data_IF_200491588758
#
_entry.id   IF_200491588758
#
_cell.length_a   1.000
_cell.length_b   1.000
_cell.length_c   1.000
_cell.angle_alpha   90.00
_cell.angle_beta   90.00
_cell.angle_gamma   90.00
#
_symmetry.space_group_name_H-M   'P 1'
#
loop_
_entity.id
_entity.type
_entity.pdbx_description
1 polymer ?
#
# COMPACT_ATOMS: atom_id res chain seq x y z
N UNK A 1 13.88 25.61 -34.07
CA UNK A 1 13.41 24.33 -33.84
C UNK A 1 12.05 24.53 -32.19
N UNK A 2 13.33 24.48 -31.53
CA UNK A 2 12.75 24.63 -29.66
C UNK A 2 11.71 25.13 -29.74
N UNK A 3 11.32 26.36 -30.52
CA UNK A 3 10.36 27.17 -30.34
C UNK A 3 9.02 26.32 -30.75
N UNK A 4 8.73 25.78 -31.56
CA UNK A 4 7.97 25.43 -32.71
C UNK A 4 7.50 23.91 -31.97
N UNK A 5 8.01 23.35 -30.85
CA UNK A 5 8.02 22.05 -30.34
C UNK A 5 6.70 22.18 -29.31
N UNK A 6 5.82 21.10 -29.68
CA UNK A 6 4.12 21.57 -29.39
C UNK A 6 4.44 21.59 -27.66
N UNK A 7 2.99 22.00 -27.23
CA UNK A 7 3.28 23.07 -25.82
C UNK A 7 3.97 21.42 -24.57
N UNK A 8 3.93 21.71 -23.36
CA UNK A 8 4.23 20.47 -22.22
C UNK A 8 2.89 20.11 -22.27
N UNK A 9 1.98 20.82 -22.20
CA UNK A 9 0.62 20.83 -21.55
C UNK A 9 -0.31 20.16 -22.46
N UNK A 10 0.31 20.02 -23.70
CA UNK A 10 -0.92 19.26 -24.98
C UNK A 10 -1.18 17.70 -24.31
N UNK A 11 -2.12 17.83 -24.88
CA UNK A 11 -3.38 16.43 -24.67
C UNK A 11 -3.22 15.61 -26.04
N UNK A 12 -3.33 16.31 -27.16
CA UNK A 12 -3.35 15.18 -28.19
C UNK A 12 -2.29 14.17 -28.25
N UNK A 13 -2.27 12.70 -28.04
CA UNK A 13 -1.52 12.17 -28.20
C UNK A 13 -0.68 11.80 -29.32
N UNK A 14 -1.15 12.73 -30.90
CA UNK A 14 -0.26 12.73 -31.67
C UNK A 14 0.47 13.89 -32.06
N UNK A 15 0.11 14.91 -31.17
CA UNK A 15 1.17 16.03 -30.74
C UNK A 15 2.22 15.54 -29.54
N UNK A 16 1.61 14.95 -28.77
CA UNK A 16 2.96 14.40 -27.91
C UNK A 16 4.03 13.56 -28.70
N UNK A 17 3.24 12.39 -29.23
CA UNK A 17 4.54 11.89 -29.82
C UNK A 17 5.23 12.85 -31.05
N UNK A 18 4.80 13.53 -31.52
CA UNK A 18 5.31 14.57 -32.66
C UNK A 18 6.43 15.06 -31.61
N UNK A 19 5.84 15.78 -30.19
CA UNK A 19 7.09 16.47 -29.23
C UNK A 19 8.49 15.65 -29.14
N UNK A 20 7.99 14.69 -28.40
CA UNK A 20 8.92 13.58 -28.25
C UNK A 20 9.96 13.09 -29.43
N UNK A 21 9.37 12.87 -30.54
CA UNK A 21 10.24 12.82 -31.84
C UNK A 21 11.30 13.83 -31.97
N UNK A 22 10.69 15.23 -32.22
CA UNK A 22 11.07 16.02 -32.47
C UNK A 22 12.58 16.97 -31.58
N UNK A 23 11.98 16.35 -30.14
CA UNK A 23 12.93 16.87 -28.93
C UNK A 23 14.12 16.14 -29.18
N UNK A 24 13.77 14.88 -29.30
CA UNK A 24 15.01 13.53 -29.59
C UNK A 24 16.08 13.76 -30.62
N UNK A 25 15.43 14.53 -31.71
CA UNK A 25 15.90 15.31 -32.79
C UNK A 25 16.74 16.11 -32.48
N UNK A 26 16.31 16.97 -31.90
CA UNK A 26 17.33 18.28 -31.34
C UNK A 26 18.22 17.84 -30.49
N UNK A 27 17.95 17.07 -29.35
CA UNK A 27 19.08 16.75 -28.71
C UNK A 27 20.05 16.37 -29.25
N UNK A 28 19.97 15.04 -30.36
CA UNK A 28 21.20 14.13 -31.17
C UNK A 28 21.70 15.67 -31.37
N UNK A 29 21.24 16.70 -32.45
CA UNK A 29 21.77 17.57 -33.09
C UNK A 29 23.07 18.57 -32.58
N UNK A 30 22.36 18.95 -31.06
CA UNK A 30 22.94 19.90 -29.97
C UNK A 30 23.70 18.69 -29.94
N UNK A 31 24.07 17.34 -29.43
CA UNK A 31 25.12 16.98 -28.89
C UNK A 31 25.97 16.72 -30.33
N UNK A 32 25.77 16.51 -31.40
CA UNK A 32 26.16 16.42 -32.37
C UNK A 32 27.37 17.36 -32.54
N UNK A 33 26.77 18.88 -32.48
CA UNK A 33 27.43 20.74 -32.34
C UNK A 33 28.49 20.58 -31.25
N UNK A 34 28.34 20.35 -29.74
CA UNK A 34 28.54 20.09 -28.99
C UNK A 34 30.31 19.63 -28.89
N UNK A 35 30.22 18.29 -29.85
CA UNK A 35 31.39 17.25 -29.94
C UNK A 35 32.28 17.70 -31.08
N UNK A 36 31.89 18.74 -32.31
CA UNK A 36 32.38 19.18 -32.93
C UNK A 36 32.84 20.52 -33.19
N UNK A 37 32.63 21.61 -31.96
CA UNK A 37 32.40 22.89 -32.12
C UNK A 37 33.18 23.56 -30.33
N UNK A 38 34.13 23.49 -30.23
CA UNK A 38 34.50 24.12 -28.60
C UNK A 38 34.23 25.34 -28.31
N UNK A 39 33.86 25.80 -29.53
CA UNK A 39 33.18 27.23 -29.18
C UNK A 39 31.66 26.98 -28.52
N UNK A 40 30.86 26.47 -29.33
CA UNK A 40 29.55 25.64 -28.69
C UNK A 40 29.79 25.21 -27.05
N UNK A 41 31.02 24.23 -26.87
CA UNK A 41 31.20 23.53 -25.77
C UNK A 41 31.37 24.84 -24.42
N UNK A 42 32.09 25.50 -24.83
CA UNK A 42 32.17 26.69 -23.79
C UNK A 42 30.99 27.66 -23.70
N UNK A 43 30.37 27.52 -25.03
CA UNK A 43 29.57 28.86 -24.57
C UNK A 43 28.15 27.72 -23.27
N UNK A 44 28.12 26.65 -24.18
CA UNK A 44 27.26 26.27 -22.91
C UNK A 44 27.65 25.68 -21.68
N UNK A 45 28.98 25.61 -21.32
CA UNK A 45 29.35 25.60 -19.88
C UNK A 45 29.14 26.80 -19.28
N UNK A 46 29.52 27.95 -20.04
CA UNK A 46 29.89 29.27 -19.06
C UNK A 46 28.35 29.41 -18.46
N UNK A 47 26.81 28.67 -19.79
CA UNK A 47 25.44 29.40 -19.57
C UNK A 47 25.11 28.18 -18.44
N UNK A 48 25.69 26.98 -18.41
CA UNK A 48 25.30 26.30 -17.24
C UNK A 48 26.11 26.82 -15.91
N UNK A 49 27.40 27.54 -15.61
CA UNK A 49 27.98 28.52 -15.11
C UNK A 49 27.28 29.29 -14.27
N UNK A 50 26.45 30.13 -15.63
CA UNK A 50 25.24 31.24 -15.07
C UNK A 50 24.58 31.17 -14.36
N UNK A 51 23.55 29.36 -14.54
CA UNK A 51 22.48 29.31 -14.04
C UNK A 51 22.52 28.58 -12.75
N UNK A 52 24.00 28.17 -12.58
CA UNK A 52 24.34 27.64 -11.28
C UNK A 52 24.84 28.54 -9.65
N UNK A 53 24.50 29.97 -10.25
CA UNK A 53 24.81 31.14 -9.46
C UNK A 53 26.04 30.81 -8.34
N UNK A 54 26.73 31.80 -7.82
CA UNK A 54 27.63 31.37 -6.66
C UNK A 54 26.95 31.38 -5.69
N UNK A 55 27.61 30.67 -4.64
CA UNK A 55 27.08 30.29 -3.34
C UNK A 55 27.68 31.54 -2.31
N UNK A 56 26.67 32.07 -1.25
CA UNK A 56 26.51 33.17 -0.78
C UNK A 56 25.94 34.38 -1.85
N UNK A 57 25.64 34.65 -2.40
CA UNK A 57 25.23 35.49 -3.63
C UNK A 57 23.63 34.81 -3.97
N UNK A 58 22.83 35.43 -3.40
CA UNK A 58 21.17 34.82 -3.88
C UNK A 58 20.67 35.38 -4.82
N UNK A 59 21.11 36.43 -5.23
CA UNK A 59 20.84 36.81 -6.53
C UNK A 59 21.21 36.20 -7.43
N UNK A 60 22.47 35.96 -7.25
CA UNK A 60 22.73 34.80 -8.85
C UNK A 60 22.13 33.69 -9.06
N UNK A 61 20.98 33.16 -8.13
CA UNK A 61 20.21 31.88 -8.39
C UNK A 61 19.17 32.45 -8.79
N UNK A 62 18.71 33.72 -9.42
CA UNK A 62 17.43 34.03 -9.73
C UNK A 62 17.07 33.61 -11.43
N UNK A 63 18.11 33.58 -11.80
CA UNK A 63 18.15 32.83 -13.70
C UNK A 63 17.20 31.07 -13.18
N UNK A 64 18.42 30.35 -12.04
CA UNK A 64 17.94 28.63 -12.32
C UNK A 64 16.79 29.02 -11.20
N UNK A 65 16.28 29.82 -10.40
CA UNK A 65 14.51 29.60 -9.97
C UNK A 65 13.69 30.02 -11.02
N UNK A 66 14.17 30.55 -11.96
CA UNK A 66 12.73 31.17 -12.71
C UNK A 66 12.93 30.00 -13.85
N UNK A 67 13.99 29.41 -13.89
CA UNK A 67 14.27 28.06 -14.81
C UNK A 67 13.26 26.81 -13.91
N UNK A 68 13.35 26.22 -12.90
CA UNK A 68 12.88 25.60 -11.71
C UNK A 68 11.44 26.14 -12.13
N UNK A 69 11.05 27.27 -11.91
CA UNK A 69 9.65 27.30 -11.95
C UNK A 69 8.88 27.63 -13.11
N UNK A 70 9.88 27.30 -14.59
CA UNK A 70 9.06 26.96 -15.67
C UNK A 70 8.99 24.99 -15.88
N UNK A 71 9.49 24.20 -14.86
CA UNK A 71 9.35 23.41 -14.95
C UNK A 71 7.98 22.63 -14.58
N UNK A 72 7.27 21.46 -15.34
CA UNK A 72 6.40 20.77 -14.62
C UNK A 72 6.52 19.60 -13.63
N UNK A 73 6.92 20.10 -12.53
CA UNK A 73 7.95 19.51 -11.23
C UNK A 73 8.10 20.72 -10.63
N UNK A 74 7.98 20.78 -9.47
CA UNK A 74 8.63 21.49 -8.40
C UNK A 74 9.80 21.22 -7.01
N UNK A 75 10.71 21.61 -6.87
CA UNK A 75 11.72 21.03 -6.20
C UNK A 75 11.39 21.78 -4.40
N UNK A 76 11.42 20.74 -3.65
CA UNK A 76 10.97 21.28 -2.28
C UNK A 76 11.86 20.63 -1.57
N UNK A 77 11.66 21.24 -0.06
CA UNK A 77 12.50 20.78 1.01
C UNK A 77 12.22 18.91 1.11
N UNK A 78 12.96 17.96 1.90
CA UNK A 78 12.85 16.74 1.80
C UNK A 78 11.94 16.83 2.98
N UNK A 79 11.67 17.98 3.93
CA UNK A 79 11.11 17.80 5.27
C UNK A 79 9.43 18.18 4.84
N UNK A 80 9.19 18.69 3.84
CA UNK A 80 8.11 18.67 3.37
C UNK A 80 7.15 17.78 2.95
N UNK A 81 7.78 16.84 2.55
CA UNK A 81 7.24 15.13 1.43
C UNK A 81 6.38 14.70 2.07
N UNK A 82 5.96 14.36 3.49
CA UNK A 82 5.06 14.23 4.22
C UNK A 82 3.69 14.90 3.83
N UNK A 83 3.22 16.12 3.63
CA UNK A 83 2.62 16.76 3.43
C UNK A 83 2.26 17.14 1.96
N UNK A 84 3.34 17.36 1.48
CA UNK A 84 3.36 17.54 -0.58
C UNK A 84 3.62 16.78 -1.09
N UNK A 85 3.99 15.79 -0.57
CA UNK A 85 3.96 14.60 -2.14
C UNK A 85 2.40 14.49 -2.57
N UNK A 86 2.79 14.68 -3.97
CA UNK A 86 1.71 14.52 -5.33
C UNK A 86 1.63 13.03 -6.09
N UNK A 87 2.83 12.18 -5.90
CA UNK A 87 3.14 11.28 -6.48
C UNK A 87 2.76 9.83 -5.65
N UNK A 88 2.55 8.93 -6.17
CA UNK A 88 2.59 7.94 -5.35
C UNK A 88 3.56 6.67 -5.08
N UNK A 89 4.19 6.76 -3.41
CA UNK A 89 5.48 5.80 -3.16
C UNK A 89 5.05 4.88 -2.69
N UNK A 90 6.30 4.11 -2.40
CA UNK A 90 6.29 2.60 -2.18
C UNK A 90 6.13 2.78 -0.50
N UNK A 91 4.87 2.56 0.39
CA UNK A 91 4.48 3.32 1.55
C UNK A 91 5.25 4.72 1.88
N UNK A 92 5.63 5.17 2.49
CA UNK A 92 6.46 6.52 2.91
C UNK A 92 7.60 6.92 2.38
N UNK A 93 8.18 5.83 1.75
CA UNK A 93 9.46 5.90 1.38
C UNK A 93 9.79 7.00 0.08
N UNK A 94 10.31 8.14 0.53
CA UNK A 94 9.87 9.49 -0.83
C UNK A 94 10.64 8.99 -2.18
N UNK A 95 11.66 8.07 -2.13
CA UNK A 95 12.95 8.19 -3.35
C UNK A 95 12.36 6.92 -4.39
N UNK A 96 11.24 5.88 -3.89
CA UNK A 96 10.39 4.74 -4.78
C UNK A 96 9.19 5.58 -5.29
N UNK A 97 9.26 5.91 -5.96
CA UNK A 97 8.26 6.56 -6.83
C UNK A 97 7.65 5.29 -7.22
N UNK A 98 6.08 4.80 -7.18
CA UNK A 98 5.29 3.77 -7.71
C UNK A 98 4.93 4.14 -9.37
N UNK A 99 5.41 3.12 -10.09
CA UNK A 99 4.82 3.12 -11.54
C UNK A 99 3.28 2.64 -11.78
N UNK A 100 3.16 2.93 -13.16
CA UNK A 100 1.40 2.65 -13.44
C UNK A 100 1.67 1.40 -13.71
N UNK A 101 1.88 0.28 -13.48
CA UNK A 101 1.46 -1.19 -13.99
C UNK A 101 0.14 -2.12 -14.46
N UNK A 102 -0.17 -0.41 -14.36
CA UNK A 102 -2.16 -0.90 -14.51
C UNK A 102 -1.95 -0.64 -16.65
N UNK A 103 -1.25 0.20 -16.50
CA UNK A 103 -1.09 0.94 -18.18
C UNK A 103 -0.02 -0.41 -19.05
N UNK A 104 -0.63 -1.06 -19.75
CA UNK A 104 0.08 -2.00 -20.45
C UNK A 104 1.08 -2.15 -21.13
N UNK A 105 1.51 -0.72 -21.61
CA UNK A 105 2.96 -0.57 -22.37
C UNK A 105 4.12 -0.07 -20.90
N UNK A 106 3.89 0.13 -19.53
CA UNK A 106 4.63 0.46 -18.56
C UNK A 106 4.47 -1.25 -18.23
N UNK A 107 3.51 -1.97 -18.08
CA UNK A 107 4.10 -3.36 -17.41
C UNK A 107 4.72 -4.05 -18.53
N UNK A 108 4.46 -4.12 -19.36
CA UNK A 108 5.04 -4.60 -20.44
C UNK A 108 7.20 -4.24 -20.78
N UNK A 109 7.31 -2.97 -20.83
CA UNK A 109 8.68 -2.38 -20.47
C UNK A 109 9.08 -2.78 -19.09
N UNK A 110 8.26 -2.81 -18.05
CA UNK A 110 9.08 -2.85 -16.46
C UNK A 110 9.17 -4.26 -16.59
N UNK A 111 8.75 -5.34 -17.03
CA UNK A 111 8.78 -6.61 -16.87
C UNK A 111 9.36 -7.03 -18.01
N UNK A 112 10.01 -7.10 -18.92
CA UNK A 112 10.96 -7.51 -19.82
C UNK A 112 12.32 -8.08 -19.71
N UNK A 113 12.89 -8.03 -18.19
CA UNK A 113 13.84 -8.82 -17.65
C UNK A 113 13.31 -10.15 -16.84
N UNK A 114 12.19 -9.79 -16.53
CA UNK A 114 11.17 -11.09 -15.48
C UNK A 114 11.33 -12.02 -17.27
N UNK A 115 10.63 -11.80 -18.01
CA UNK A 115 9.69 -12.38 -18.95
C UNK A 115 10.95 -13.17 -19.49
N UNK A 116 12.41 -12.10 -19.95
CA UNK A 116 13.58 -13.27 -20.87
C UNK A 116 13.91 -13.82 -19.78
N UNK A 117 13.95 -14.10 -18.49
CA UNK A 117 13.95 -15.02 -16.78
C UNK A 117 13.32 -16.29 -17.36
N UNK A 118 12.47 -15.75 -17.26
CA UNK A 118 10.95 -16.73 -17.42
C UNK A 118 11.17 -18.23 -18.83
N UNK A 119 11.07 -17.08 -19.63
CA UNK A 119 11.29 -17.67 -21.22
C UNK A 119 12.85 -18.54 -21.45
N UNK A 120 13.68 -18.21 -20.37
CA UNK A 120 14.77 -19.29 -20.84
C UNK A 120 15.17 -20.23 -19.73
N UNK A 121 13.90 -20.20 -18.81
CA UNK A 121 13.85 -21.53 -18.01
C UNK A 121 14.96 -21.27 -16.57
N UNK A 122 15.44 -20.05 -16.32
CA UNK A 122 16.12 -19.48 -15.21
C UNK A 122 15.08 -18.95 -14.17
N UNK A 123 13.80 -18.93 -14.54
CA UNK A 123 13.14 -18.43 -13.22
C UNK A 123 11.91 -19.20 -13.89
N UNK A 124 11.34 -20.17 -12.94
CA UNK A 124 10.28 -21.25 -12.93
C UNK A 124 9.06 -20.57 -12.48
N UNK A 125 9.00 -19.48 -11.58
CA UNK A 125 7.92 -19.14 -11.12
C UNK A 125 7.93 -17.32 -10.54
N UNK A 126 7.53 -16.69 -10.07
CA UNK A 126 7.29 -15.55 -9.34
C UNK A 126 6.63 -15.65 -8.11
N UNK A 127 7.45 -14.68 -6.88
CA UNK A 127 6.75 -14.11 -5.59
C UNK A 127 6.79 -12.32 -6.26
N UNK A 128 5.30 -12.15 -6.09
CA UNK A 128 4.94 -10.94 -6.49
C UNK A 128 4.87 -10.22 -4.86
N UNK A 129 6.02 -9.04 -4.63
CA UNK A 129 6.01 -8.43 -3.13
C UNK A 129 4.78 -7.36 -3.28
N UNK A 130 4.33 -6.84 -2.05
CA UNK A 130 3.36 -5.74 -1.99
C UNK A 130 2.16 -5.58 -2.99
N UNK A 131 1.61 -6.92 -3.70
CA UNK A 131 0.83 -7.39 -4.02
C UNK A 131 -0.71 -5.66 -3.72
N UNK A 132 -0.40 -5.36 -2.53
CA UNK A 132 -1.69 -4.56 -2.56
C UNK A 132 -1.45 -3.39 -2.50
N UNK A 133 -0.28 -2.69 -2.87
CA UNK A 133 -0.10 -1.57 -3.49
C UNK A 133 -0.32 -1.17 -5.25
N UNK A 134 -0.62 -2.29 -5.76
CA UNK A 134 -0.85 -2.39 -7.27
C UNK A 134 -2.32 -1.07 -7.25
N UNK A 135 -2.38 -0.69 -8.30
CA UNK A 135 -3.96 -0.22 -8.57
C UNK A 135 -5.36 -1.18 -9.11
N UNK A 136 -4.66 -2.47 -9.72
CA UNK A 136 -5.62 -3.26 -9.55
C UNK A 136 -4.88 -4.77 -9.97
N UNK A 137 -4.66 -5.47 -8.93
CA UNK A 137 -4.10 -6.58 -8.48
C UNK A 137 -4.31 -7.67 -9.10
N UNK A 138 -5.70 -8.04 -9.29
CA UNK A 138 -6.42 -9.24 -10.29
C UNK A 138 -5.90 -9.13 -11.13
N UNK A 139 -6.11 -7.70 -12.03
CA UNK A 139 -5.99 -7.44 -13.63
C UNK A 139 -4.17 -7.63 -13.79
N UNK A 140 -3.43 -7.12 -13.08
CA UNK A 140 -2.02 -7.40 -12.54
C UNK A 140 -1.72 -9.14 -12.77
N UNK A 141 -2.17 -9.82 -11.89
CA UNK A 141 -2.35 -11.18 -12.36
C UNK A 141 -2.50 -12.13 -13.13
N UNK A 142 -4.21 -11.49 -13.87
CA UNK A 142 -4.25 -11.97 -15.36
C UNK A 142 -3.13 -11.64 -16.14
N UNK A 143 -2.79 -10.55 -16.48
CA UNK A 143 -1.81 -9.84 -17.54
C UNK A 143 -0.65 -10.98 -17.51
N UNK A 144 0.06 -11.37 -16.10
CA UNK A 144 1.18 -12.83 -16.21
C UNK A 144 0.94 -13.73 -16.28
N UNK A 145 -0.09 -14.45 -16.04
CA UNK A 145 -1.05 -15.52 -16.50
C UNK A 145 -1.17 -15.43 -18.38
N UNK A 146 -1.60 -14.39 -18.69
CA UNK A 146 -2.27 -13.86 -19.91
C UNK A 146 -0.41 -14.28 -21.04
N UNK A 147 0.26 -13.84 -20.73
CA UNK A 147 1.56 -13.28 -20.92
C UNK A 147 2.44 -15.08 -21.01
N UNK A 148 2.11 -15.54 -20.26
CA UNK A 148 3.00 -16.99 -20.04
C UNK A 148 1.58 -18.08 -20.73
N UNK A 149 0.76 -17.99 -20.74
CA UNK A 149 -0.20 -18.60 -21.91
C UNK A 149 0.37 -18.45 -23.55
N UNK A 150 0.64 -17.27 -23.85
CA UNK A 150 0.88 -17.09 -25.06
C UNK A 150 2.66 -16.74 -25.55
N UNK A 151 3.90 -16.83 -24.70
CA UNK A 151 4.97 -17.13 -24.74
C UNK A 151 6.23 -18.44 -24.17
N UNK A 152 5.21 -18.95 -23.35
CA UNK A 152 6.12 -20.19 -22.97
C UNK A 152 5.52 -21.40 -23.44
N UNK A 153 5.99 -22.70 -23.38
CA UNK A 153 5.63 -23.14 -23.87
C UNK A 153 4.73 -24.30 -23.31
N UNK A 154 3.93 -25.00 -24.04
CA UNK A 154 2.67 -25.67 -23.85
C UNK A 154 2.65 -26.79 -22.87
N UNK A 155 2.48 -27.08 -21.82
CA UNK A 155 2.47 -28.07 -20.83
C UNK A 155 2.53 -29.59 -21.96
N UNK A 156 2.98 -30.74 -20.97
CA UNK A 156 2.95 -32.17 -21.79
C UNK A 156 1.84 -32.54 -22.15
N UNK A 157 0.80 -31.67 -21.31
CA UNK A 157 -0.84 -32.07 -22.07
C UNK A 157 -1.12 -31.69 -22.88
N UNK A 158 -0.43 -30.68 -23.52
CA UNK A 158 -0.98 -29.48 -24.68
C UNK A 158 -1.87 -28.32 -23.88
N UNK A 159 -2.00 -28.24 -23.07
CA UNK A 159 -2.81 -26.93 -21.70
C UNK A 159 -1.59 -25.86 -22.52
N UNK A 160 -2.07 -24.47 -22.63
CA UNK A 160 -1.42 -23.22 -22.12
C UNK A 160 -0.63 -23.24 -20.47
N UNK A 161 0.82 -22.78 -20.75
CA UNK A 161 1.67 -22.50 -19.98
C UNK A 161 0.96 -21.32 -18.56
N UNK A 162 0.76 -22.00 -17.39
CA UNK A 162 0.35 -21.30 -16.31
C UNK A 162 1.86 -20.99 -15.24
N UNK A 163 2.29 -19.90 -14.97
CA UNK A 163 3.28 -19.20 -14.30
C UNK A 163 2.29 -19.93 -12.61
N UNK A 164 3.39 -20.41 -11.86
CA UNK A 164 3.59 -20.03 -10.69
C UNK A 164 4.04 -18.69 -10.33
N UNK A 165 2.82 -18.34 -9.58
CA UNK A 165 2.81 -17.17 -8.89
C UNK A 165 2.63 -17.29 -7.46
N UNK A 166 3.36 -16.98 -6.35
CA UNK A 166 2.85 -16.60 -5.17
C UNK A 166 2.91 -14.87 -4.75
N UNK A 167 2.00 -14.67 -3.78
CA UNK A 167 1.68 -12.95 -3.53
C UNK A 167 2.17 -12.65 -2.22
N UNK A 168 3.12 -12.16 -1.51
CA UNK A 168 3.09 -11.05 -0.83
C UNK A 168 1.61 -10.60 -0.43
N UNK A 169 0.90 -11.14 0.21
CA UNK A 169 -0.53 -10.62 0.64
C UNK A 169 -0.64 -11.28 2.60
N UNK A 170 -0.91 -9.83 3.15
CA UNK A 170 -1.02 -9.73 4.62
C UNK A 170 -2.23 -9.80 4.56
N UNK A 171 -3.27 -11.77 4.71
CA UNK A 171 -4.71 -11.97 4.96
C UNK A 171 -4.73 -11.69 7.01
N UNK A 172 -5.77 -10.57 6.87
CA UNK A 172 -6.53 -10.74 8.59
C UNK A 172 -6.81 -11.82 8.93
N UNK A 173 -7.02 -12.08 9.73
CA UNK A 173 -7.73 -13.30 10.49
C UNK A 173 -8.92 -14.00 9.80
N UNK A 174 -10.11 -13.41 9.36
CA UNK A 174 -11.24 -13.80 9.02
C UNK A 174 -11.06 -13.55 6.96
N UNK A 175 -10.22 -13.22 6.97
CA UNK A 175 -9.73 -12.65 5.71
C UNK A 175 -9.10 -14.13 4.89
N UNK A 176 -9.91 -14.44 3.28
CA UNK A 176 -9.69 -15.44 2.43
C UNK A 176 -9.31 -14.78 1.44
N UNK A 177 -8.06 -15.27 0.42
CA UNK A 177 -7.71 -14.90 -0.52
C UNK A 177 -8.34 -14.78 -1.47
N UNK A 178 -8.87 -13.62 -2.68
CA UNK A 178 -9.57 -13.62 -3.60
C UNK A 178 -9.42 -15.02 -4.23
N UNK A 179 -10.54 -15.58 -4.52
CA UNK A 179 -10.58 -17.22 -5.60
C UNK A 179 -10.09 -17.04 -7.08
N UNK A 180 -11.02 -15.83 -7.59
CA UNK A 180 -10.35 -15.34 -8.47
C UNK A 180 -9.02 -14.84 -9.07
N UNK A 181 -8.47 -14.63 -7.97
CA UNK A 181 -6.87 -14.69 -8.58
C UNK A 181 -5.66 -15.42 -9.24
N UNK A 182 -5.55 -15.42 -10.59
CA UNK A 182 -5.04 -16.82 -10.84
C UNK A 182 -2.99 -16.74 -10.16
N UNK A 183 -3.31 -17.42 -8.82
CA UNK A 183 -2.09 -17.41 -7.92
C UNK A 183 -2.16 -18.74 -7.79
N UNK A 184 -0.64 -19.48 -7.24
CA UNK A 184 -0.56 -20.65 -6.39
C UNK A 184 -0.94 -20.17 -4.96
N UNK A 185 -1.07 -19.26 -4.42
CA UNK A 185 -1.56 -18.87 -3.24
C UNK A 185 -0.15 -17.72 -2.78
N UNK A 186 -0.16 -17.63 -1.02
CA UNK A 186 0.57 -17.07 -0.43
C UNK A 186 1.95 -17.13 -0.30
N UNK A 187 2.53 -15.76 0.31
CA UNK A 187 3.99 -16.41 0.88
C UNK A 187 3.88 -16.48 2.05
N UNK A 188 2.66 -17.47 2.33
CA UNK A 188 3.08 -18.26 3.95
C UNK A 188 2.84 -17.42 5.17
N UNK A 189 2.83 -16.16 5.04
CA UNK A 189 2.53 -15.79 6.88
C UNK A 189 1.19 -15.96 7.25
N UNK A 190 0.13 -16.25 6.45
CA UNK A 190 -1.17 -16.66 7.26
C UNK A 190 -0.31 -18.52 8.38
N UNK A 191 -0.05 -18.90 7.45
CA UNK A 191 0.79 -20.63 8.00
C UNK A 191 1.85 -20.01 9.06
N UNK A 192 2.62 -19.47 9.53
CA UNK A 192 3.47 -19.09 10.32
C UNK A 192 2.69 -18.40 11.51
N UNK A 193 1.48 -17.83 11.53
CA UNK A 193 1.00 -17.16 12.78
C UNK A 193 0.22 -18.53 12.96
N UNK A 194 -0.56 -19.39 12.20
CA UNK A 194 -1.18 -20.30 12.44
C UNK A 194 -0.46 -21.36 13.58
N UNK A 195 0.53 -21.86 12.66
CA UNK A 195 2.07 -22.64 13.78
C UNK A 195 2.30 -21.90 14.64
N UNK A 196 2.90 -20.93 14.53
CA UNK A 196 3.52 -19.94 16.21
C UNK A 196 2.24 -19.72 17.17
N UNK A 197 0.56 -19.60 16.78
CA UNK A 197 -0.53 -19.61 17.78
C UNK A 197 -0.56 -20.96 18.62
N UNK A 198 -0.30 -22.27 17.75
CA UNK A 198 -0.76 -23.39 18.02
C UNK A 198 0.40 -23.13 19.59
N UNK A 199 1.55 -23.04 19.28
CA UNK A 199 2.55 -23.10 20.72
C UNK A 199 2.09 -22.06 21.65
N UNK A 200 1.07 -21.07 21.75
CA UNK A 200 0.37 -20.31 22.93
C UNK A 200 -0.43 -20.77 24.01
N UNK A 201 -0.01 -21.04 24.91
CA UNK A 201 -0.68 -21.78 26.10
C UNK A 201 -2.46 -20.79 26.38
N UNK A 202 -3.40 -20.65 25.50
CA UNK A 202 -4.44 -20.07 25.35
C UNK A 202 -5.49 -19.97 26.91
N UNK A 203 -5.05 -20.73 27.47
CA UNK A 203 -5.60 -21.44 29.09
C UNK A 203 -4.79 -19.88 29.71
N UNK A 204 -3.76 -19.37 29.68
CA UNK A 204 -3.43 -18.29 30.42
C UNK A 204 -3.55 -17.26 30.24
N UNK A 205 -4.50 -16.91 28.89
CA UNK A 205 -4.96 -15.61 28.22
C UNK A 205 -5.08 -14.55 29.78
N UNK A 206 -5.92 -15.06 30.73
CA UNK A 206 -6.41 -14.01 31.36
C UNK A 206 -5.22 -14.07 32.64
N UNK A 207 -4.19 -14.56 32.61
CA UNK A 207 -3.00 -14.19 34.03
C UNK A 207 -1.77 -13.56 33.27
N UNK A 208 -1.46 -13.83 31.65
CA UNK A 208 -0.84 -12.41 31.06
C UNK A 208 -1.47 -11.27 30.98
N UNK A 209 -2.47 -11.21 30.44
CA UNK A 209 -3.34 -9.80 30.72
C UNK A 209 -3.31 -9.25 32.21
N UNK A 210 -3.39 -9.81 33.11
CA UNK A 210 -3.29 -8.90 34.29
C UNK A 210 -1.98 -9.01 34.69
N UNK A 211 -0.56 -9.43 34.16
CA UNK A 211 0.25 -9.62 34.51
C UNK A 211 0.80 -8.09 33.49
N UNK A 212 0.66 -8.20 32.30
CA UNK A 212 1.10 -6.99 31.72
C UNK A 212 0.04 -5.83 32.42
N UNK A 213 -1.02 -5.71 32.31
CA UNK A 213 -2.10 -4.71 32.84
C UNK A 213 -0.87 -4.18 34.18
N UNK A 214 -0.70 -5.37 35.32
CA UNK A 214 -0.06 -4.63 36.30
C UNK A 214 1.49 -3.97 35.93
N UNK A 215 1.80 -4.76 34.99
CA UNK A 215 3.56 -4.16 34.49
C UNK A 215 3.33 -2.64 34.10
N UNK A 216 2.81 -2.41 32.72
CA UNK A 216 2.28 -1.49 32.14
C UNK A 216 1.47 -0.16 33.24
N UNK A 217 0.62 -0.46 34.25
CA UNK A 217 0.19 0.09 35.01
C UNK A 217 -1.54 0.71 34.34
N UNK A 218 -1.44 -0.05 33.38
CA UNK A 218 -3.03 0.51 32.55
C UNK A 218 -3.25 -0.81 31.77
N UNK A 219 -4.83 -0.62 31.55
CA UNK A 219 -5.07 -1.61 30.64
C UNK A 219 -5.17 -0.88 29.10
N UNK A 220 -4.56 -1.28 28.48
CA UNK A 220 -3.57 -1.56 27.21
C UNK A 220 -5.05 -2.65 26.26
N UNK A 221 -6.00 -1.68 25.47
CA UNK A 221 -7.12 -2.54 24.33
C UNK A 221 -6.26 -2.58 22.87
N UNK A 222 -6.09 -3.56 22.31
CA UNK A 222 -5.52 -3.89 21.54
C UNK A 222 -5.65 -3.06 19.71
N UNK A 223 -7.44 -3.25 19.99
CA UNK A 223 -8.12 -2.51 19.11
C UNK A 223 -7.88 -0.79 19.06
N UNK A 224 -7.89 -0.51 20.23
CA UNK A 224 -7.97 1.21 20.20
C UNK A 224 -6.53 1.69 19.95
N UNK A 225 -5.51 0.70 20.79
CA UNK A 225 -4.17 0.93 20.05
C UNK A 225 -3.73 1.04 18.68
N UNK A 226 -4.60 0.17 18.33
CA UNK A 226 -4.20 0.29 16.35
C UNK A 226 -4.87 0.93 15.82
N UNK A 227 -6.45 2.06 15.92
CA UNK A 227 -7.06 3.04 16.22
C UNK A 227 -5.97 4.10 16.13
N UNK A 228 -5.18 4.00 17.00
CA UNK A 228 -4.70 5.46 17.46
C UNK A 228 -3.48 5.10 17.07
N UNK A 229 -2.66 4.77 16.45
CA UNK A 229 -1.25 4.20 15.69
C UNK A 229 -2.00 4.16 14.32
N UNK A 230 -2.78 3.80 13.17
CA UNK A 230 -2.98 4.21 12.31
C UNK A 230 -3.16 6.00 11.80
N UNK A 231 -4.05 6.03 13.26
CA UNK A 231 -4.36 8.00 12.71
C UNK A 231 -2.99 8.62 13.20
N UNK A 232 -2.14 7.94 14.11
CA UNK A 232 -0.45 8.94 14.18
C UNK A 232 0.20 8.80 12.67
N UNK A 233 0.35 7.80 12.25
CA UNK A 233 1.12 7.16 10.72
C UNK A 233 0.13 8.60 9.70
N UNK A 234 -1.11 8.09 9.43
CA UNK A 234 -1.97 9.08 8.85
C UNK A 234 -1.20 10.86 8.95
N UNK A 235 -0.99 11.27 10.23
CA UNK A 235 -0.97 12.56 10.42
C UNK A 235 0.46 12.53 10.30
N UNK A 236 1.79 11.81 10.55
CA UNK A 236 2.83 12.07 10.80
C UNK A 236 3.64 11.81 9.24
N UNK A 237 3.76 10.75 8.71
CA UNK A 237 4.30 10.43 7.18
C UNK A 237 3.29 9.97 5.92
N UNK A 238 1.83 10.05 6.10
CA UNK A 238 0.70 9.82 4.98
C UNK A 238 -0.16 11.05 4.67
N UNK A 239 0.38 12.47 5.23
CA UNK A 239 -0.63 13.31 5.47
C UNK A 239 -0.81 13.94 3.81
N UNK A 240 -0.35 13.75 2.52
CA UNK A 240 -0.20 14.55 1.62
C UNK A 240 -0.99 13.06 0.80
N UNK A 241 -1.08 11.78 1.51
CA UNK A 241 -2.22 11.01 0.58
C UNK A 241 -3.57 11.24 0.93
N UNK A 242 -3.90 11.69 2.66
CA UNK A 242 -4.71 12.10 2.97
C UNK A 242 -5.64 13.55 2.48
N UNK A 243 -4.53 14.47 2.25
CA UNK A 243 -4.61 15.61 1.78
C UNK A 243 -5.33 15.49 -0.35
N UNK A 244 -4.72 14.73 -0.29
CA UNK A 244 -5.41 14.42 -2.05
C UNK A 244 -6.79 13.45 -2.14
N UNK A 245 -6.55 12.71 -1.39
CA UNK A 245 -8.26 12.01 -1.05
C UNK A 245 -9.12 12.51 -0.49
N UNK A 246 -9.17 13.88 0.70
CA UNK A 246 -9.84 14.77 0.85
C UNK A 246 -10.47 15.89 -0.29
N UNK A 247 -9.58 16.53 -0.79
CA UNK A 247 -9.32 17.28 -1.80
C UNK A 247 -10.66 16.73 -3.24
N UNK A 248 -10.38 15.60 -3.73
CA UNK A 248 -11.10 13.95 -4.69
C UNK A 248 -12.49 14.65 -4.05
N UNK A 249 -12.35 14.06 -2.40
CA UNK A 249 -13.86 14.10 -2.50
C UNK A 249 -14.74 15.35 -2.35
N UNK A 250 -13.72 16.52 -1.66
CA UNK A 250 -14.30 17.39 -1.87
C UNK A 250 -15.25 17.77 -3.10
N UNK A 251 -14.19 17.72 -4.35
CA UNK A 251 -14.91 18.29 -5.65
C UNK A 251 -15.26 17.16 -5.98
N UNK A 252 -15.95 15.63 -5.66
CA UNK A 252 -17.31 14.83 -5.75
C UNK A 252 -18.05 15.25 -4.89
N UNK A 253 -17.96 16.14 -3.73
CA UNK A 253 -19.21 16.25 -2.94
C UNK A 253 -19.85 17.65 -3.29
N UNK A 254 -19.33 19.13 -4.37
CA UNK A 254 -19.25 19.60 -4.90
C UNK A 254 -20.37 19.66 -6.39
N UNK A 255 -20.16 18.36 -6.97
CA UNK A 255 -20.79 17.98 -7.43
C UNK A 255 -22.55 17.27 -7.36
N UNK A 256 -22.71 17.62 -6.33
CA UNK A 256 -23.97 16.93 -6.00
C UNK A 256 -24.67 18.05 -4.70
N UNK A 257 -26.25 18.41 -5.09
CA UNK A 257 -26.40 19.37 -4.18
C UNK A 257 -27.38 18.71 -2.85
N UNK A 258 -26.70 17.31 -2.54
CA UNK A 258 -27.29 17.29 -1.15
C UNK A 258 -25.55 17.34 -0.86
N UNK A 259 -24.81 17.07 -0.86
CA UNK A 259 -23.32 16.97 -0.70
C UNK A 259 -22.47 18.09 -0.13
N UNK A 260 -22.82 19.30 -1.27
CA UNK A 260 -22.09 20.30 -1.64
C UNK A 260 -21.39 21.38 0.12
N UNK A 261 -22.54 21.23 0.86
CA UNK A 261 -22.16 21.52 1.80
C UNK A 261 -21.30 21.22 3.18
N UNK A 262 -20.76 19.77 2.36
CA UNK A 262 -19.62 19.06 3.02
C UNK A 262 -18.37 19.99 3.07
N UNK A 263 -17.82 20.54 4.38
CA UNK A 263 -16.47 21.02 4.38
C UNK A 263 -15.18 20.33 4.11
N UNK A 264 -14.09 20.62 3.29
CA UNK A 264 -13.23 19.87 3.57
C UNK A 264 -12.81 19.18 4.66
N UNK A 265 -12.85 19.87 5.74
CA UNK A 265 -12.49 19.32 6.79
C UNK A 265 -13.16 18.18 7.86
N UNK A 266 -14.61 18.14 6.95
CA UNK A 266 -15.42 17.11 7.95
C UNK A 266 -15.15 16.17 6.81
N UNK A 267 -15.08 16.41 5.35
CA UNK A 267 -14.63 14.88 4.41
C UNK A 267 -13.50 14.85 4.68
N UNK A 268 -12.31 15.21 5.14
CA UNK A 268 -10.89 14.35 5.27
C UNK A 268 -11.22 13.59 6.89
N UNK A 269 -11.84 14.30 8.10
CA UNK A 269 -11.99 13.94 8.84
C UNK A 269 -12.70 12.27 8.75
N UNK A 270 -13.75 12.54 8.22
CA UNK A 270 -14.43 11.00 7.78
C UNK A 270 -13.32 10.17 7.53
N UNK A 271 -12.85 10.56 6.17
CA UNK A 271 -11.96 9.74 5.76
C UNK A 271 -10.76 9.02 6.48
N UNK A 272 -10.13 9.49 7.07
CA UNK A 272 -9.10 9.65 8.43
C UNK A 272 -9.87 8.60 9.41
N UNK A 273 -11.11 8.57 9.63
CA UNK A 273 -11.57 7.71 10.80
C UNK A 273 -12.21 6.38 9.96
N UNK A 274 -12.39 6.41 8.67
CA UNK A 274 -12.74 5.40 7.91
C UNK A 274 -11.54 4.29 7.80
N UNK A 275 -10.33 4.85 7.13
CA UNK A 275 -8.90 4.21 7.29
C UNK A 275 -8.87 3.43 8.72
N UNK A 276 -8.87 4.08 9.22
CA UNK A 276 -8.17 3.87 10.61
C UNK A 276 -8.67 2.91 11.70
N UNK A 277 -10.66 2.84 11.07
CA UNK A 277 -11.68 1.90 11.41
C UNK A 277 -11.44 0.48 10.38
N UNK A 278 -10.57 0.86 9.34
CA UNK A 278 -10.63 -0.25 8.38
C UNK A 278 -10.28 -1.49 8.74
N UNK A 279 -11.26 -2.68 8.37
CA UNK A 279 -10.56 -4.09 9.33
C UNK A 279 -9.69 -4.61 8.66
N UNK A 280 -9.10 -4.40 7.39
CA UNK A 280 -8.13 -5.42 6.47
C UNK A 280 -7.25 -3.84 5.59
N UNK A 281 -5.91 -4.92 5.09
CA UNK A 281 -5.46 -4.18 4.65
C UNK A 281 -6.04 -3.21 3.18
N UNK A 282 -6.64 -3.58 2.58
CA UNK A 282 -7.63 -3.18 1.54
C UNK A 282 -9.15 -4.21 1.04
N UNK A 283 -9.65 -3.00 0.60
CA UNK A 283 -10.76 -3.91 -0.64
C UNK A 283 -10.34 -3.92 -1.81
N UNK A 284 -10.98 -5.22 -2.70
CA UNK A 284 -10.41 -5.11 -4.17
C UNK A 284 -11.28 -4.77 -5.20
N UNK A 285 -12.06 -3.07 -5.20
CA UNK A 285 -13.13 -2.95 -6.05
C UNK A 285 -12.18 -2.38 -7.25
N UNK A 286 -13.17 -2.95 -8.06
CA UNK A 286 -12.48 -2.64 -9.92
C UNK A 286 -12.91 -1.42 -10.40
N UNK A 287 -12.78 -1.24 -11.31
CA UNK A 287 -13.10 -0.03 -12.52
C UNK A 287 -14.52 -1.47 -12.86
N UNK A 288 -14.61 -2.35 -13.80
CA UNK A 288 -15.25 -3.11 -14.30
C UNK A 288 -16.24 -3.76 -13.77
N UNK A 289 -16.17 -4.01 -12.79
CA UNK A 289 -17.06 -4.65 -11.55
C UNK A 289 -18.52 -4.00 -11.60
N UNK A 290 -19.34 -4.55 -11.88
CA UNK A 290 -20.32 -4.08 -11.97
C UNK A 290 -21.47 -3.91 -10.46
N UNK A 291 -21.01 -5.26 -9.17
CA UNK A 291 -21.61 -5.37 -8.16
C UNK A 291 -20.16 -5.45 -6.79
N UNK A 292 -20.47 -4.93 -6.26
CA UNK A 292 -19.86 -5.08 -5.01
C UNK A 292 -19.60 -6.05 -4.08
N UNK A 293 -18.34 -7.01 -4.17
CA UNK A 293 -18.51 -8.62 -3.57
C UNK A 293 -19.00 -8.28 -2.49
N UNK A 294 -19.63 -9.08 -2.01
CA UNK A 294 -20.07 -9.07 -0.47
C UNK A 294 -18.87 -9.31 0.80
N UNK A 295 -17.83 -9.41 0.42
CA UNK A 295 -16.47 -9.49 1.35
C UNK A 295 -16.04 -7.98 1.58
N UNK A 296 -16.28 -7.25 0.02
CA UNK A 296 -15.41 -6.07 0.24
C UNK A 296 -16.74 -4.79 0.78
N UNK A 297 -18.14 -5.16 0.09
CA UNK A 297 -19.16 -4.45 1.03
C UNK A 297 -18.61 -4.89 2.58
N UNK A 298 -19.14 -6.19 3.02
CA UNK A 298 -18.97 -6.14 4.62
C UNK A 298 -17.66 -5.76 5.56
N UNK A 299 -16.43 -5.39 4.57
CA UNK A 299 -15.55 -4.29 5.41
C UNK A 299 -15.72 -3.46 5.17
N UNK A 300 -15.90 -2.59 4.34
CA UNK A 300 -16.64 -1.11 4.14
C UNK A 300 -17.68 -0.47 5.28
N UNK A 301 -18.53 -1.68 5.28
CA UNK A 301 -19.65 -1.33 6.26
C UNK A 301 -19.45 -1.46 7.40
N UNK A 302 -18.20 -2.38 8.13
CA UNK A 302 -17.77 -2.38 9.57
C UNK A 302 -17.31 -1.26 9.58
N UNK A 303 -16.44 -0.84 8.79
CA UNK A 303 -15.16 0.64 8.61
C UNK A 303 -16.61 1.81 9.31
N UNK A 304 -17.51 1.99 8.47
CA UNK A 304 -18.44 3.18 8.88
C UNK A 304 -19.25 2.67 9.69
N UNK A 305 -19.94 1.72 10.50
CA UNK A 305 -20.21 1.37 11.60
C UNK A 305 -19.09 1.71 12.73
N UNK A 306 -17.49 1.12 13.16
CA UNK A 306 -17.15 1.61 13.67
C UNK A 306 -16.40 3.61 13.74
N UNK A 307 -16.34 4.03 12.37
CA UNK A 307 -16.18 5.34 12.52
C UNK A 307 -17.92 6.05 13.02
N UNK A 308 -18.57 5.77 12.80
CA UNK A 308 -19.46 6.69 13.23
C UNK A 308 -19.92 6.39 14.50
N UNK A 309 -19.46 5.05 15.27
CA UNK A 309 -19.41 4.81 16.71
C UNK A 309 -18.29 5.55 17.54
N UNK A 310 -17.16 5.83 16.98
CA UNK A 310 -16.20 6.49 17.42
C UNK A 310 -16.16 8.20 17.36
N UNK A 311 -17.15 8.68 16.20
CA UNK A 311 -17.19 10.15 16.36
C UNK A 311 -18.94 10.33 16.20
N UNK A 312 -19.31 9.87 17.05
CA UNK A 312 -20.88 10.48 17.36
C UNK A 312 -21.09 11.83 17.37
N UNK A 313 -20.66 13.25 17.36
CA UNK A 313 -20.11 14.79 17.17
C UNK A 313 -20.27 14.59 15.61
N UNK A 314 -19.46 14.16 14.66
CA UNK A 314 -19.39 14.37 13.49
C UNK A 314 -20.75 13.84 12.62
N UNK A 315 -21.12 14.83 11.82
CA UNK A 315 -22.40 14.51 10.86
C UNK A 315 -22.35 13.51 10.12
N UNK A 316 -23.43 12.01 10.23
CA UNK A 316 -22.95 10.73 10.38
C UNK A 316 -23.55 10.88 8.71
N UNK A 317 -24.12 12.12 7.86
CA UNK A 317 -23.91 12.08 6.52
C UNK A 317 -22.86 11.89 5.64
N UNK A 318 -21.60 12.23 6.44
CA UNK A 318 -20.57 13.00 5.59
C UNK A 318 -20.28 11.20 5.68
N UNK A 319 -19.74 9.87 5.93
CA UNK A 319 -19.60 8.49 6.51
C UNK A 319 -20.52 8.09 5.36
N UNK A 320 -22.07 8.47 5.45
CA UNK A 320 -23.12 7.63 4.65
C UNK A 320 -22.42 8.25 3.04
N UNK A 321 -22.23 9.40 2.57
CA UNK A 321 -21.48 9.68 1.18
C UNK A 321 -20.17 9.15 0.99
N UNK A 322 -19.48 8.70 2.14
CA UNK A 322 -18.29 8.28 1.40
C UNK A 322 -18.59 7.10 1.53
N UNK A 323 -19.17 6.02 2.47
CA UNK A 323 -19.64 4.93 2.27
C UNK A 323 -20.35 4.50 0.61
N UNK A 324 -21.35 5.56 0.00
CA UNK A 324 -21.98 5.27 -1.61
C UNK A 324 -21.27 5.29 -2.05
N UNK A 325 -20.03 6.20 -2.39
CA UNK A 325 -19.42 6.33 -3.31
C UNK A 325 -18.59 5.04 -3.41
N UNK A 326 -18.07 4.37 -2.09
CA UNK A 326 -17.13 3.05 -1.91
C UNK A 326 -18.12 1.88 -2.70
N UNK A 327 -19.02 1.96 -2.23
CA UNK A 327 -19.97 0.92 -2.32
C UNK A 327 -20.86 1.03 -4.23
N UNK A 328 -20.21 2.00 -4.55
CA UNK A 328 -20.68 2.46 -6.26
C UNK A 328 -22.43 2.45 -6.24
N UNK A 329 -23.25 3.42 -5.09
CA UNK A 329 -24.43 3.36 -4.86
C UNK A 329 -25.05 4.64 -4.74
N UNK A 330 -24.09 5.48 -5.24
CA UNK A 330 -24.33 7.14 -5.95
C UNK A 330 -25.66 7.01 -6.90
N UNK A 331 -26.69 7.44 -6.88
CA UNK A 331 -27.78 7.65 -7.65
C UNK A 331 -27.29 8.00 -8.81
N UNK A 332 -27.62 8.16 -10.19
CA UNK A 332 -27.72 8.46 -11.47
C UNK A 332 -27.89 10.32 -11.42
N UNK A 333 -28.35 10.67 -10.65
CA UNK A 333 -28.86 11.89 -10.47
C UNK A 333 -27.58 12.69 -10.38
N UNK A 334 -26.39 12.23 -9.99
CA UNK A 334 -25.00 12.78 -9.53
C UNK A 334 -24.73 12.97 -10.59
N UNK A 335 -23.99 14.21 -11.17
CA UNK A 335 -23.08 14.33 -12.03
C UNK A 335 -21.66 13.59 -12.14
N UNK A 336 -21.78 12.78 -11.68
CA UNK A 336 -20.42 12.21 -11.04
C UNK A 336 -19.89 10.98 -12.39
N UNK A 337 -19.19 11.33 -12.81
CA UNK A 337 -18.40 10.27 -13.85
C UNK A 337 -18.02 8.97 -13.13
N UNK A 338 -18.42 7.68 -13.41
CA UNK A 338 -17.65 6.69 -13.38
C UNK A 338 -16.10 6.55 -13.20
N UNK A 339 -15.76 7.31 -13.97
CA UNK A 339 -14.04 7.60 -13.72
C UNK A 339 -13.76 8.47 -12.91
N UNK A 340 -14.86 9.56 -12.20
CA UNK A 340 -14.48 10.64 -10.75
C UNK A 340 -14.34 9.23 -9.95
N UNK A 341 -15.28 8.46 -9.66
CA UNK A 341 -15.36 7.55 -8.78
C UNK A 341 -14.37 6.46 -8.61
N UNK A 342 -13.95 6.10 -9.28
CA UNK A 342 -12.76 5.06 -9.98
C UNK A 342 -11.58 5.05 -9.45
N UNK A 343 -11.23 6.34 -9.32
CA UNK A 343 -10.28 6.76 -9.00
C UNK A 343 -9.85 7.33 -7.61
N UNK A 344 -10.98 7.83 -6.89
CA UNK A 344 -11.62 7.81 -5.96
C UNK A 344 -10.90 6.56 -4.76
N UNK A 345 -12.24 5.55 -5.44
CA UNK A 345 -12.13 3.83 -4.64
C UNK A 345 -10.79 3.57 -4.61
N UNK A 346 -10.14 3.43 -5.64
CA UNK A 346 -8.57 2.95 -6.14
C UNK A 346 -8.04 4.22 -5.22
N UNK A 347 -7.46 5.01 -5.09
CA UNK A 347 -6.86 5.66 -4.40
C UNK A 347 -6.72 5.39 -3.06
N UNK A 348 -8.12 5.37 -2.65
CA UNK A 348 -8.71 5.20 -0.69
C UNK A 348 -8.26 3.66 -0.76
N UNK A 349 -8.29 2.69 -1.81
CA UNK A 349 -7.43 1.19 -1.64
C UNK A 349 -6.61 1.08 -1.61
N UNK A 350 -5.51 2.26 -2.09
CA UNK A 350 -3.93 2.01 -2.33
C UNK A 350 -3.15 2.94 -1.09
N UNK A 351 -3.96 3.82 -0.27
CA UNK A 351 -3.57 4.47 0.97
C UNK A 351 -3.88 3.35 2.34
N UNK A 352 -5.22 2.69 2.05
CA UNK A 352 -5.86 2.36 3.31
C UNK A 352 -4.18 0.96 4.02
N UNK A 353 -3.73 0.72 2.41
CA UNK A 353 -2.86 -0.75 2.76
C UNK A 353 -1.42 -0.15 3.65
N UNK A 354 -0.80 0.35 2.96
CA UNK A 354 0.42 1.06 3.80
C UNK A 354 0.45 1.84 4.96
N UNK A 355 -0.81 2.31 5.53
CA UNK A 355 -1.68 2.69 6.68
C UNK A 355 -1.40 1.76 7.73
N UNK A 356 -2.09 0.82 7.55
CA UNK A 356 -2.47 -0.61 8.03
C UNK A 356 -0.84 -0.96 8.03
N UNK A 357 -0.31 -1.09 7.19
CA UNK A 357 1.43 -1.92 7.54
C UNK A 357 1.91 -1.18 8.81
N UNK A 358 2.12 -0.01 8.92
CA UNK A 358 2.87 0.93 9.48
C UNK A 358 2.04 1.28 10.90
N UNK A 359 0.98 1.26 10.53
CA UNK A 359 -0.24 1.81 11.69
C UNK A 359 -0.17 0.22 12.52
N UNK A 360 -0.36 -0.80 12.21
CA UNK A 360 -0.20 -2.24 13.13
C UNK A 360 1.76 -2.70 12.78
N UNK A 361 2.17 -3.15 11.98
CA UNK A 361 3.39 -3.91 12.15
C UNK A 361 4.53 -3.27 12.46
N UNK A 362 4.29 -1.68 12.41
CA UNK A 362 5.84 -1.15 12.25
C UNK A 362 5.65 0.04 13.82
N UNK A 363 4.20 -0.19 14.48
CA UNK A 363 4.22 0.59 15.43
C UNK A 363 3.60 0.04 16.40
N UNK A 364 2.38 -0.51 16.29
CA UNK A 364 1.26 -1.29 17.33
C UNK A 364 2.07 -2.15 17.99
N UNK A 365 3.02 -2.93 17.03
CA UNK A 365 3.59 -4.38 17.08
C UNK A 365 4.72 -3.88 18.24
N UNK A 366 5.12 -2.59 18.46
CA UNK A 366 6.34 -2.35 19.51
C UNK A 366 6.20 -1.42 20.80
N UNK A 367 4.40 -1.65 20.69
CA UNK A 367 4.03 -0.43 22.07
C UNK A 367 3.34 -1.36 22.90
N UNK A 368 2.60 -2.91 21.95
CA UNK A 368 1.60 -4.01 22.94
C UNK A 368 2.78 -4.71 23.06
N UNK A 369 3.24 -4.91 23.79
CA UNK A 369 4.18 -6.57 24.27
C UNK A 369 3.06 -7.51 25.14
N UNK A 370 2.30 -7.81 25.31
CA UNK A 370 1.58 -8.73 26.12
C UNK A 370 2.29 -9.80 26.08
N UNK A 371 2.31 -10.91 24.89
CA UNK A 371 3.05 -11.25 24.59
C UNK A 371 4.24 -11.22 23.13
N UNK A 372 5.13 -10.78 23.12
CA UNK A 372 5.82 -9.95 22.11
C UNK A 372 5.71 -11.68 20.68
N UNK A 373 5.61 -12.82 20.68
CA UNK A 373 6.14 -13.65 19.82
C UNK A 373 4.71 -13.60 18.99
N UNK A 374 3.69 -13.18 19.49
CA UNK A 374 2.26 -12.92 18.26
C UNK A 374 2.96 -12.24 17.75
N UNK A 375 3.40 -10.10 18.03
CA UNK A 375 3.33 -9.37 17.40
C UNK A 375 4.29 -9.50 16.04
N UNK A 376 3.64 -10.40 15.21
CA UNK A 376 4.61 -10.64 14.05
C UNK A 376 3.38 -10.49 12.99
N UNK A 377 3.93 -10.65 11.30
CA UNK A 377 3.52 -9.77 10.58
C UNK A 377 2.27 -10.85 9.96
N UNK A 378 1.47 -10.43 9.83
CA UNK A 378 0.37 -11.14 9.62
C UNK A 378 -0.73 -11.22 11.04
N UNK A 379 0.41 -11.14 12.25
CA UNK A 379 -0.41 -11.62 13.70
C UNK A 379 -1.25 -10.41 14.02
N UNK A 380 -2.02 -11.34 15.17
CA UNK A 380 -3.11 -10.53 15.80
C UNK A 380 -3.26 -10.71 17.40
N UNK A 381 -2.27 -9.99 17.65
CA UNK A 381 -2.24 -9.63 18.84
C UNK A 381 -3.34 -9.88 20.22
N UNK A 382 -4.02 -9.60 19.71
CA UNK A 382 -5.50 -9.32 20.74
C UNK A 382 -6.31 -10.82 21.30
N UNK A 383 -5.70 -11.53 20.01
CA UNK A 383 -6.16 -13.35 19.61
C UNK A 383 -4.74 -14.35 20.54
N UNK A 384 -5.33 -14.62 21.76
CA UNK A 384 -4.20 -15.51 22.22
C UNK A 384 -4.06 -17.09 22.29
N UNK A 385 -3.21 -17.94 21.48
CA UNK A 385 -3.29 -19.47 20.95
C UNK A 385 -4.18 -19.54 20.24
N UNK A 386 -4.13 -20.78 19.21
CA UNK A 386 -4.79 -21.82 18.97
C UNK A 386 -5.36 -22.77 18.99
N UNK A 387 -6.42 -23.67 18.78
CA UNK A 387 -7.02 -24.77 19.43
C UNK A 387 -6.56 -25.49 18.36
N UNK A 388 -5.92 -26.54 18.48
CA UNK A 388 -5.72 -27.85 17.14
C UNK A 388 -6.91 -28.33 17.02
N UNK A 389 -7.60 -28.31 16.63
CA UNK A 389 -9.25 -28.41 15.88
C UNK A 389 -9.48 -26.95 14.99
N UNK A 390 -8.70 -26.04 15.21
CA UNK A 390 -8.51 -24.55 14.50
C UNK A 390 -7.52 -24.58 13.36
N UNK A 391 -6.36 -25.07 13.70
CA UNK A 391 -5.45 -25.18 13.36
C UNK A 391 -4.84 -26.26 12.05
N UNK A 392 -5.95 -27.40 12.18
CA UNK A 392 -6.70 -28.95 11.18
C UNK A 392 -7.62 -27.94 10.24
N UNK A 393 -8.53 -27.18 11.13
CA UNK A 393 -9.49 -26.96 9.88
C UNK A 393 -8.90 -25.58 9.05
N UNK A 394 -7.74 -25.19 9.44
CA UNK A 394 -7.41 -23.62 8.56
C UNK A 394 -6.51 -24.46 7.46
N UNK A 395 -5.91 -25.69 7.78
CA UNK A 395 -4.63 -26.44 7.07
C UNK A 395 -5.63 -27.13 5.58
N UNK A 396 -6.67 -27.24 6.48
CA UNK A 396 -7.40 -28.50 5.10
C UNK A 396 -8.49 -27.40 4.29
N UNK A 397 -8.63 -26.28 4.69
CA UNK A 397 -8.83 -25.16 3.86
C UNK A 397 -8.00 -24.87 2.95
N UNK A 398 -6.77 -24.47 3.46
CA UNK A 398 -5.80 -24.17 2.84
C UNK A 398 -5.31 -25.22 1.40
N UNK A 399 -5.46 -26.30 1.63
CA UNK A 399 -4.75 -27.44 0.87
C UNK A 399 -6.43 -27.75 0.13
N UNK A 400 -7.43 -27.12 0.40
CA UNK A 400 -8.34 -27.44 -0.58
C UNK A 400 -8.29 -26.13 -1.68
N UNK A 401 -8.06 -25.03 -1.04
CA UNK A 401 -8.18 -23.62 -1.97
C UNK A 401 -6.89 -23.87 -2.72
N UNK A 402 -6.03 -23.50 -1.85
CA UNK A 402 -4.36 -23.16 -2.30
C UNK A 402 -3.43 -24.43 -1.91
N UNK A 403 -3.10 -25.47 -2.53
CA UNK A 403 -2.55 -26.37 -2.02
C UNK A 403 -0.95 -25.98 -2.75
N UNK A 404 -0.53 -25.37 -3.25
CA UNK A 404 0.73 -24.98 -3.62
C UNK A 404 1.77 -23.42 -3.01
N UNK A 405 0.39 -22.82 -1.98
CA UNK A 405 0.77 -22.04 -1.05
C UNK A 405 2.26 -22.12 -0.19
N UNK A 406 2.86 -21.30 -0.40
CA UNK A 406 4.18 -21.75 0.57
C UNK A 406 4.13 -21.36 2.20
N UNK A 407 4.30 -22.38 2.90
CA UNK A 407 4.79 -22.49 4.28
C UNK A 407 6.08 -21.91 4.87
N UNK A 408 5.66 -20.50 4.93
CA UNK A 408 7.13 -20.17 5.72
C UNK A 408 6.66 -20.27 7.47
N UNK A 409 8.04 -20.31 8.22
CA UNK A 409 7.81 -19.80 9.44
C UNK A 409 8.91 -19.22 10.11
N UNK A 410 9.72 -18.08 8.93
CA UNK A 410 10.57 -17.11 9.09
C UNK A 410 10.50 -16.77 7.86
N UNK A 411 10.88 -15.06 7.92
CA UNK A 411 10.81 -14.97 6.42
C UNK A 411 12.19 -13.62 6.45
N UNK A 412 12.63 -12.49 5.58
CA UNK A 412 13.07 -11.66 5.86
C UNK A 412 12.45 -10.25 6.26
N UNK A 413 10.97 -10.03 6.37
CA UNK A 413 10.48 -9.46 6.90
C UNK A 413 9.81 -9.66 8.45
N UNK A 414 10.14 -10.97 8.94
CA UNK A 414 9.43 -11.17 10.19
C UNK A 414 10.24 -10.34 11.24
N UNK A 415 9.60 -9.91 12.41
CA UNK A 415 10.17 -9.44 13.32
C UNK A 415 10.56 -9.96 14.26
N UNK A 416 10.71 -11.73 14.52
CA UNK A 416 11.46 -12.20 15.00
C UNK A 416 11.52 -13.89 14.04
N UNK A 417 13.13 -14.15 14.38
CA UNK A 417 13.05 -15.64 13.86
C UNK A 417 12.27 -16.85 14.61
N UNK A 418 11.77 -17.91 14.50
CA UNK A 418 10.76 -18.62 14.87
C UNK A 418 11.79 -19.41 15.82
N UNK A 419 12.55 -19.53 16.05
CA UNK A 419 13.25 -19.97 17.32
C UNK A 419 13.33 -18.90 18.61
N UNK A 420 13.39 -17.94 18.49
CA UNK A 420 12.82 -16.54 19.08
C UNK A 420 11.33 -16.52 19.54
N UNK A 421 10.70 -16.50 18.51
CA UNK A 421 9.11 -17.14 18.72
C UNK A 421 8.60 -18.06 19.68
N UNK A 422 9.67 -19.41 19.17
CA UNK A 422 9.27 -20.36 20.40
C UNK A 422 9.82 -20.59 21.58
N UNK A 423 10.53 -19.89 22.04
CA UNK A 423 11.50 -19.60 23.44
C UNK A 423 9.90 -18.12 23.65
N UNK A 424 9.83 -16.86 23.24
CA UNK A 424 8.84 -16.51 23.73
C UNK A 424 7.56 -17.04 23.98
N UNK A 425 7.25 -18.20 23.04
CA UNK A 425 5.93 -18.94 23.45
C UNK A 425 5.81 -19.73 24.84
N UNK A 426 6.69 -20.10 25.46
CA UNK A 426 6.95 -21.08 27.01
C UNK A 426 6.66 -19.69 27.97
N UNK A 427 6.88 -18.29 27.75
CA UNK A 427 6.26 -17.73 28.97
C UNK A 427 5.04 -17.61 28.94
N UNK A 428 3.95 -18.18 27.83
CA UNK A 428 2.22 -18.42 27.86
C UNK A 428 2.14 -19.57 29.14
N UNK A 429 3.06 -20.61 29.18
CA UNK A 429 2.77 -21.18 29.71
C UNK A 429 3.07 -21.29 31.24
N UNK A 430 4.12 -20.56 31.32
CA UNK A 430 4.74 -19.95 33.14
C UNK A 430 4.50 -18.38 33.52
N UNK A 431 3.39 -17.97 33.39
CA UNK A 431 3.18 -16.50 33.88
C UNK A 431 3.22 -16.36 35.08
N UNK A 432 3.18 -17.33 36.22
CA UNK A 432 4.25 -16.88 37.46
C UNK A 432 5.63 -16.84 37.71
N UNK A 433 6.05 -17.84 36.93
CA UNK A 433 7.69 -17.55 37.06
C UNK A 433 8.16 -15.98 36.50
N UNK A 434 7.42 -15.53 35.31
CA UNK A 434 7.36 -14.71 34.33
C UNK A 434 7.37 -13.28 34.74
N UNK A 435 6.45 -13.27 35.99
CA UNK A 435 5.73 -12.33 36.67
C UNK A 435 7.20 -12.01 38.12
N UNK A 436 7.37 -12.93 38.58
CA UNK A 436 8.39 -13.33 39.32
C UNK A 436 9.67 -12.28 38.85
N UNK A 437 10.21 -12.80 37.63
CA UNK A 437 11.12 -12.21 36.60
C UNK A 437 11.12 -10.76 36.37
N UNK A 438 9.93 -10.48 36.26
CA UNK A 438 9.94 -8.96 35.68
C UNK A 438 9.84 -8.38 36.98
N UNK A 439 8.97 -8.52 38.14
CA UNK A 439 9.37 -7.65 39.52
C UNK A 439 10.80 -7.90 39.75
N UNK A 440 11.62 -8.77 39.35
CA UNK A 440 13.07 -8.47 39.92
C UNK A 440 13.66 -7.61 39.33
N UNK A 441 13.54 -7.60 38.09
CA UNK A 441 14.22 -6.85 37.03
C UNK A 441 13.66 -5.50 37.33
N UNK A 442 12.35 -5.07 37.79
CA UNK A 442 11.76 -3.48 37.83
C UNK A 442 12.07 -3.38 39.20
N UNK A 443 13.20 -3.80 39.63
CA UNK A 443 14.23 -3.10 40.92
C UNK A 443 15.21 -2.47 40.78
N UNK A 444 15.71 -2.44 39.74
CA UNK A 444 17.26 -2.24 39.08
C UNK A 444 16.72 -1.63 37.83
#
# INVERSE_FOLDING_TARGET
ALRNLPRRNERDPGRIAERYREAHIIRRRLSALVEHSETIRSHLSTSVDTYNGIKGDSASFDRLDALLNEQSYRLASWRVASEEINYRRFFDINELAAIRTEETSVFYESHQLVFRLLKSGVATGLRIDHVDGLYDPEHYLVQLQEWAARELQPTPSGEPASLFVVVEKILGRDEALPATWPVSGTTGYDFLNLVNGLFVQSSKERSMDALYQRFVGQRVVYDDLVYVTKKLIMRASMSSELNVLGHQLNLLSEKDRQYRDFTLNSLTHAITELIACFPVYRSYLTADQKEVLERDRTYIMMAVSRAKRRNPTLNSQVFDFVRDLLLKRLDDRVKLTRSDQVRFVTKFQQTTSPVTAKGIEDTAFYIYNRLASLNEVGGEPAHYGLSVETFHKALRERRAHWPHALLATSTHDTKRGEDVRARINVLSEIPGRWRGALAGWAKH
#
